data_IF_853722796110
#
_entry.id   IF_853722796110
#
_cell.length_a   1.000
_cell.length_b   1.000
_cell.length_c   1.000
_cell.angle_alpha   90.00
_cell.angle_beta   90.00
_cell.angle_gamma   90.00
#
_symmetry.space_group_name_H-M   'P 1'
#
loop_
_entity.id
_entity.type
_entity.pdbx_description
1 polymer ?
#
# COMPACT_ATOMS: atom_id res chain seq x y z
N UNK A 1 15.23 -11.71 13.15
CA UNK A 1 14.08 -11.45 11.91
C UNK A 1 15.07 -11.00 10.87
N UNK A 2 15.01 -11.47 9.82
CA UNK A 2 15.31 -11.00 8.60
C UNK A 2 14.53 -9.85 7.77
N UNK A 3 14.96 -8.75 7.15
CA UNK A 3 14.17 -7.68 6.40
C UNK A 3 12.87 -8.67 5.79
N UNK A 4 12.89 -9.17 4.91
CA UNK A 4 11.96 -10.05 4.46
C UNK A 4 10.70 -10.66 5.45
N UNK A 5 11.11 -11.36 7.01
CA UNK A 5 10.42 -11.85 7.29
C UNK A 5 9.82 -10.87 8.52
N UNK A 6 10.23 -9.61 8.83
CA UNK A 6 9.63 -8.33 9.18
C UNK A 6 8.79 -7.71 8.18
N UNK A 7 8.70 -7.43 6.42
CA UNK A 7 7.87 -7.19 5.40
C UNK A 7 6.76 -8.08 5.53
N UNK A 8 6.79 -9.45 5.65
CA UNK A 8 5.68 -10.74 5.21
C UNK A 8 4.82 -10.69 6.56
N UNK A 9 5.40 -9.99 7.98
CA UNK A 9 4.61 -10.03 9.04
C UNK A 9 3.91 -8.61 8.93
N UNK A 10 4.24 -7.42 8.83
CA UNK A 10 4.07 -6.06 8.16
C UNK A 10 2.94 -6.24 6.98
N UNK A 11 3.06 -7.51 5.65
CA UNK A 11 1.71 -7.19 4.77
C UNK A 11 0.96 -8.20 5.70
N UNK A 12 0.87 -8.99 6.50
CA UNK A 12 -0.25 -9.84 7.41
C UNK A 12 -0.78 -9.20 7.68
N UNK A 13 -0.48 -8.27 8.70
CA UNK A 13 -1.18 -7.24 10.11
C UNK A 13 -2.39 -6.28 9.30
N UNK A 14 -1.28 -5.85 7.73
CA UNK A 14 -2.37 -4.50 6.95
C UNK A 14 -3.05 -5.59 6.01
N UNK A 15 -3.13 -6.80 5.87
CA UNK A 15 -4.27 -7.13 5.28
C UNK A 15 -5.17 -7.41 6.28
N UNK A 16 -4.85 -8.15 7.42
CA UNK A 16 -6.25 -8.06 8.64
C UNK A 16 -6.20 -6.74 9.22
N UNK A 17 -6.18 -5.32 8.99
CA UNK A 17 -6.09 -4.17 9.24
C UNK A 17 -7.46 -4.16 8.32
N UNK A 18 -7.47 -4.06 7.11
CA UNK A 18 -7.14 -3.57 6.11
C UNK A 18 -9.48 -4.48 5.53
N UNK A 19 -8.93 -5.87 6.13
CA UNK A 19 -10.19 -6.71 6.04
C UNK A 19 -11.74 -5.83 6.98
N UNK A 20 -11.31 -4.99 8.02
CA UNK A 20 -12.31 -4.57 9.21
C UNK A 20 -12.69 -3.33 8.20
N UNK A 21 -12.01 -3.09 7.45
CA UNK A 21 -12.70 -1.41 6.77
C UNK A 21 -13.50 -1.58 5.80
N UNK A 22 -14.89 -0.63 6.31
CA UNK A 22 -15.89 -0.53 5.51
C UNK A 22 -15.64 0.88 4.54
N UNK A 23 -16.26 0.72 3.55
CA UNK A 23 -16.22 1.62 2.60
C UNK A 23 -15.99 3.36 2.83
N UNK A 24 -17.06 3.52 3.50
CA UNK A 24 -16.96 4.79 4.58
C UNK A 24 -16.16 5.47 4.88
N UNK A 25 -15.10 3.97 5.54
CA UNK A 25 -13.30 4.38 6.15
C UNK A 25 -12.67 4.96 5.40
N UNK A 26 -12.52 4.77 3.89
CA UNK A 26 -11.70 4.93 3.13
C UNK A 26 -11.48 6.56 2.31
N UNK A 27 -12.76 7.09 2.80
CA UNK A 27 -12.73 8.67 2.84
C UNK A 27 -12.20 9.59 3.80
N UNK A 28 -12.40 8.78 4.95
CA UNK A 28 -11.77 9.53 6.00
C UNK A 28 -9.97 10.17 6.23
N UNK A 29 -9.70 11.22 6.67
CA UNK A 29 -8.69 11.70 6.65
C UNK A 29 -7.53 10.37 7.14
N UNK A 30 -6.15 10.46 6.64
CA UNK A 30 -5.14 9.79 7.24
C UNK A 30 -3.89 10.25 7.71
N UNK A 31 -2.61 9.53 8.27
CA UNK A 31 -1.69 10.33 8.60
C UNK A 31 -1.03 11.25 7.77
N UNK A 32 -1.22 11.15 6.52
CA UNK A 32 -0.69 11.69 5.39
C UNK A 32 -1.25 12.76 4.91
N UNK A 33 -0.45 13.97 5.26
CA UNK A 33 -1.40 15.27 5.21
C UNK A 33 -1.86 15.11 3.49
N UNK A 34 -2.96 15.75 3.77
CA UNK A 34 -4.59 15.57 2.36
C UNK A 34 -4.45 14.88 1.94
N UNK A 35 -4.58 13.49 2.32
CA UNK A 35 -4.48 11.93 2.30
C UNK A 35 -5.76 11.22 3.04
N UNK A 36 -6.37 11.00 2.26
CA UNK A 36 -7.65 10.02 2.85
C UNK A 36 -6.57 8.43 2.70
N UNK A 37 -7.52 7.96 3.26
CA UNK A 37 -7.21 6.47 3.85
C UNK A 37 -7.54 5.88 2.31
N UNK A 38 -8.05 5.86 1.19
CA UNK A 38 -7.90 5.46 0.01
C UNK A 38 -6.87 5.81 -0.56
N UNK A 39 -6.49 7.23 -0.30
CA UNK A 39 -5.26 7.38 -0.96
C UNK A 39 -4.11 6.52 -0.17
N UNK A 40 -3.58 6.85 0.89
CA UNK A 40 -2.71 5.86 1.83
C UNK A 40 -2.28 4.60 1.09
N UNK A 41 -4.03 3.95 0.93
CA UNK A 41 -4.25 2.26 0.37
C UNK A 41 -3.48 2.37 -0.90
N UNK A 42 -4.12 2.98 -1.30
CA UNK A 42 -3.52 2.81 -2.99
C UNK A 42 -2.23 3.26 -3.10
N UNK A 43 -1.52 4.80 -2.41
CA UNK A 43 -0.27 4.21 -2.78
C UNK A 43 0.96 3.09 -1.68
N UNK A 44 0.25 2.80 -0.74
CA UNK A 44 0.67 1.27 -0.65
C UNK A 44 0.85 0.86 -1.76
N UNK A 45 -0.34 -0.20 -2.23
CA UNK A 45 -0.10 -1.35 -3.29
C UNK A 45 0.43 -0.51 -4.31
N UNK A 46 0.55 0.42 -4.86
CA UNK A 46 1.92 1.23 -6.12
C UNK A 46 2.75 0.38 -5.40
N UNK A 47 3.15 0.71 -4.65
CA UNK A 47 4.80 0.61 -3.94
C UNK A 47 4.97 -0.67 -4.44
N UNK A 48 4.37 -1.68 -3.90
CA UNK A 48 4.29 -3.21 -3.81
C UNK A 48 4.44 -3.80 -5.48
N UNK A 49 3.31 -3.07 -5.93
CA UNK A 49 3.37 -3.26 -7.53
C UNK A 49 4.95 -3.06 -8.42
N UNK A 50 5.35 -1.67 -8.04
CA UNK A 50 6.70 -0.99 -8.33
C UNK A 50 7.69 -1.89 -8.13
N UNK A 51 7.72 -2.49 -6.64
CA UNK A 51 8.57 -3.52 -6.50
C UNK A 51 8.57 -4.82 -6.94
N UNK A 52 7.18 -5.64 -7.01
CA UNK A 52 7.35 -6.66 -8.24
C UNK A 52 7.83 -6.53 -9.50
N UNK A 53 7.51 -5.12 -9.86
CA UNK A 53 7.74 -5.09 -11.56
C UNK A 53 9.07 -5.29 -11.49
N UNK A 54 9.69 -4.36 -10.77
CA UNK A 54 11.54 -4.41 -10.43
C UNK A 54 12.08 -6.00 -10.03
N UNK A 55 11.34 -6.83 -9.58
CA UNK A 55 12.12 -7.95 -9.49
C UNK A 55 12.10 -8.72 -10.62
N UNK A 56 10.89 -8.48 -11.71
CA UNK A 56 10.50 -9.29 -13.16
C UNK A 56 11.52 -8.30 -14.03
N UNK A 57 12.57 -6.81 -13.71
CA UNK A 57 12.88 -6.16 -14.67
C UNK A 57 12.07 -5.13 -15.27
N UNK A 58 11.00 -5.09 -15.30
CA UNK A 58 10.65 -4.61 -15.90
C UNK A 58 10.11 -2.80 -14.74
N UNK A 59 10.04 -1.59 -15.25
CA UNK A 59 9.70 -0.23 -14.94
C UNK A 59 8.44 -0.12 -14.11
N UNK A 60 8.61 0.20 -12.65
CA UNK A 60 7.51 0.49 -12.28
C UNK A 60 6.74 0.96 -12.10
N UNK A 61 5.08 1.05 -11.94
CA UNK A 61 4.17 2.31 -12.44
C UNK A 61 4.49 3.77 -11.97
N UNK A 62 4.24 4.22 -12.26
CA UNK A 62 5.12 6.11 -11.97
C UNK A 62 3.72 6.49 -11.37
N UNK A 63 3.81 7.63 -10.40
CA UNK A 63 2.94 7.87 -9.41
C UNK A 63 1.60 8.67 -10.22
N UNK A 64 1.79 8.88 -11.17
CA UNK A 64 0.71 9.56 -12.42
C UNK A 64 -0.40 7.92 -12.99
N UNK A 65 0.30 7.13 -12.70
CA UNK A 65 -0.42 5.94 -13.43
C UNK A 65 -1.08 5.42 -12.14
N UNK A 66 -0.92 5.98 -10.53
CA UNK A 66 -1.60 5.73 -9.34
C UNK A 66 -2.14 6.33 -8.64
N UNK A 67 -2.52 7.86 -9.39
CA UNK A 67 -3.42 8.88 -8.83
C UNK A 67 -3.95 9.44 -9.59
#
# INVERSE_FOLDING_TARGET
MNSLDLLQQADKRLVDLVSTLSVSNLDAPSPCSGWSVRSLLSHTVATIDAFAAALDGQGGPTEQELF
#
